data_IF_227822873049
#
_entry.id   IF_227822873049
#
_cell.length_a   1.000
_cell.length_b   1.000
_cell.length_c   1.000
_cell.angle_alpha   90.00
_cell.angle_beta   90.00
_cell.angle_gamma   90.00
#
_symmetry.space_group_name_H-M   'P 1'
#
loop_
_entity.id
_entity.type
_entity.pdbx_description
1 polymer ?
#
# COMPACT_ATOMS: atom_id res chain seq x y z
N UNK A 1 24.89 7.61 -9.04
CA UNK A 1 24.38 6.80 -10.03
C UNK A 1 24.15 7.64 -11.50
N UNK A 2 24.98 8.24 -12.19
CA UNK A 2 25.26 8.53 -13.22
C UNK A 2 25.00 8.18 -14.56
N UNK A 3 25.44 6.56 -14.63
CA UNK A 3 24.93 6.24 -15.60
C UNK A 3 23.57 5.39 -15.81
N UNK A 4 22.50 5.29 -14.44
CA UNK A 4 21.48 4.50 -14.62
C UNK A 4 20.51 6.03 -14.88
N UNK A 5 19.38 5.81 -15.69
CA UNK A 5 18.32 6.46 -16.58
C UNK A 5 17.14 6.51 -15.80
N UNK A 6 16.86 7.54 -14.53
CA UNK A 6 15.66 7.29 -13.80
C UNK A 6 14.60 8.64 -14.76
N UNK A 7 13.41 7.56 -15.05
CA UNK A 7 12.17 8.29 -15.55
C UNK A 7 10.63 8.23 -14.66
N UNK A 8 9.75 8.78 -14.79
CA UNK A 8 8.33 8.37 -13.64
C UNK A 8 7.82 9.36 -15.12
N UNK A 9 6.57 8.45 -14.43
CA UNK A 9 5.37 8.79 -15.66
C UNK A 9 4.07 8.68 -14.98
N UNK A 10 3.10 9.59 -14.97
CA UNK A 10 1.51 9.16 -14.35
C UNK A 10 1.13 8.45 -14.99
N UNK A 11 0.60 7.25 -13.89
CA UNK A 11 -0.01 5.82 -14.78
C UNK A 11 -1.57 6.14 -15.75
N UNK A 12 -2.03 7.07 -15.93
CA UNK A 12 -3.04 7.54 -16.67
C UNK A 12 -3.01 7.69 -17.94
N UNK A 13 -1.28 8.61 -18.27
CA UNK A 13 -0.83 8.35 -19.47
C UNK A 13 -0.12 7.40 -20.14
N UNK A 14 0.27 6.39 -18.58
CA UNK A 14 1.28 5.19 -19.18
C UNK A 14 0.49 3.97 -19.71
N UNK A 15 -0.70 3.90 -19.15
CA UNK A 15 -1.37 2.88 -19.88
C UNK A 15 -3.31 3.01 -19.20
N UNK A 16 -3.93 2.58 -20.05
CA UNK A 16 -5.51 3.70 -19.98
C UNK A 16 -5.84 2.12 -19.42
N UNK A 17 -6.47 2.57 -18.15
CA UNK A 17 -7.42 2.19 -17.32
C UNK A 17 -6.38 0.96 -16.38
N UNK A 18 -5.05 1.59 -16.06
CA UNK A 18 -4.07 0.89 -15.21
C UNK A 18 -4.64 1.43 -13.18
N UNK A 19 -4.79 -0.15 -12.93
CA UNK A 19 -5.53 0.09 -11.56
C UNK A 19 -4.93 1.28 -10.46
N UNK A 20 -5.34 1.49 -9.78
CA UNK A 20 -4.52 2.87 -9.06
C UNK A 20 -3.69 1.66 -8.00
N UNK A 21 -4.77 0.54 -7.43
CA UNK A 21 -4.24 -0.28 -6.35
C UNK A 21 -2.74 -0.72 -6.30
N UNK A 22 -2.57 -0.96 -7.79
CA UNK A 22 -1.10 -0.97 -8.53
C UNK A 22 0.39 0.06 -7.90
N UNK A 23 -0.19 0.72 -7.48
CA UNK A 23 0.71 2.10 -7.80
C UNK A 23 1.03 2.18 -5.87
N UNK A 24 2.42 2.52 -6.19
CA UNK A 24 3.41 2.88 -7.25
C UNK A 24 4.65 1.97 -7.86
N UNK A 25 4.01 1.78 -9.33
CA UNK A 25 5.06 0.52 -10.09
C UNK A 25 6.02 0.57 -10.50
N UNK A 26 7.10 0.21 -10.25
CA UNK A 26 8.59 0.23 -10.61
C UNK A 26 9.19 -0.95 -11.87
N UNK A 27 9.46 -0.35 -12.83
CA UNK A 27 10.09 -0.88 -13.74
C UNK A 27 11.42 -0.70 -13.95
N UNK A 28 11.77 -2.14 -14.16
CA UNK A 28 13.89 -1.78 -14.48
C UNK A 28 13.47 -2.43 -15.26
N UNK A 29 14.38 -2.11 -16.42
CA UNK A 29 15.37 -2.59 -17.56
C UNK A 29 17.02 -2.48 -17.96
N UNK A 30 17.40 -3.53 -18.29
CA UNK A 30 18.57 -3.79 -18.31
C UNK A 30 19.00 -4.54 -19.78
N UNK A 31 20.06 -3.87 -19.81
CA UNK A 31 20.34 -4.24 -21.99
C UNK A 31 19.40 -5.16 -22.87
N UNK A 32 17.92 -3.69 -22.41
CA UNK A 32 16.99 -4.18 -23.79
C UNK A 32 16.17 -5.13 -22.65
N UNK A 33 16.09 -5.86 -21.65
CA UNK A 33 15.31 -6.71 -21.26
C UNK A 33 14.43 -6.06 -20.07
N UNK A 34 13.67 -6.59 -19.35
CA UNK A 34 12.68 -6.44 -18.08
C UNK A 34 13.61 -6.94 -17.26
N UNK A 35 14.53 -6.41 -16.24
CA UNK A 35 15.14 -6.58 -15.63
C UNK A 35 14.17 -7.37 -14.44
N UNK A 36 13.74 -6.34 -13.52
CA UNK A 36 12.79 -6.42 -12.92
C UNK A 36 11.28 -5.58 -13.03
N UNK A 37 9.94 -5.98 -12.65
CA UNK A 37 9.08 -5.36 -12.14
C UNK A 37 7.86 -5.26 -11.06
N UNK A 38 8.52 -4.42 -10.51
CA UNK A 38 7.86 -4.36 -9.36
C UNK A 38 6.34 -3.87 -8.87
N UNK A 39 5.08 -4.53 -8.82
CA UNK A 39 3.64 -3.84 -9.30
C UNK A 39 3.37 -3.78 -7.36
N UNK A 40 3.34 -2.61 -7.07
CA UNK A 40 3.51 -2.02 -5.54
C UNK A 40 4.64 -2.38 -4.85
N UNK A 41 5.12 -1.44 -4.06
CA UNK A 41 6.14 -1.21 -2.86
C UNK A 41 6.82 -2.24 -1.98
N UNK A 42 5.06 -3.24 -1.94
CA UNK A 42 5.18 -4.55 -0.96
C UNK A 42 6.30 -5.14 -0.80
N UNK A 43 6.47 -5.60 -1.54
CA UNK A 43 8.06 -6.14 -1.59
C UNK A 43 9.14 -5.84 -0.88
N UNK A 44 9.66 -4.32 -1.16
CA UNK A 44 10.54 -3.27 -0.24
C UNK A 44 9.72 -2.91 0.74
N UNK A 45 8.67 -3.36 1.44
CA UNK A 45 8.23 -3.20 2.94
C UNK A 45 7.41 -1.88 2.41
N UNK A 46 7.31 -1.54 1.22
CA UNK A 46 6.04 -0.45 1.28
C UNK A 46 7.11 1.28 1.41
N UNK A 47 6.72 2.23 1.06
CA UNK A 47 7.03 3.64 0.97
C UNK A 47 7.13 3.71 2.53
N UNK A 48 6.93 3.44 3.72
CA UNK A 48 7.17 3.65 5.14
C UNK A 48 8.80 3.43 5.27
N UNK A 49 9.34 2.33 4.78
CA UNK A 49 10.26 1.46 4.95
C UNK A 49 10.98 2.43 3.61
N UNK A 50 10.88 2.56 2.43
CA UNK A 50 11.76 3.40 1.77
C UNK A 50 12.07 4.97 2.23
N UNK A 51 10.94 5.26 2.98
CA UNK A 51 11.16 6.79 3.29
C UNK A 51 12.16 7.01 4.19
N UNK A 52 12.65 5.60 5.14
CA UNK A 52 13.65 5.32 6.34
C UNK A 52 14.84 4.70 6.37
N UNK A 53 14.48 4.16 5.05
CA UNK A 53 15.70 3.08 4.63
C UNK A 53 16.00 3.28 2.95
N UNK A 54 16.08 4.36 2.12
CA UNK A 54 16.39 4.11 0.98
C UNK A 54 17.37 3.50 0.38
N UNK A 55 18.17 2.79 0.86
CA UNK A 55 18.91 1.94 0.75
C UNK A 55 18.44 0.65 0.62
N UNK A 56 17.42 0.58 0.68
CA UNK A 56 16.70 -1.01 0.41
C UNK A 56 16.11 -0.42 -1.28
N UNK A 57 16.17 0.32 -1.45
CA UNK A 57 15.67 0.76 -2.98
C UNK A 57 16.97 0.53 -4.02
N UNK A 58 18.13 1.19 -3.45
CA UNK A 58 19.49 0.93 -3.96
C UNK A 58 20.12 -0.40 -4.33
N UNK A 59 19.85 -1.59 -3.10
CA UNK A 59 20.14 -2.78 -2.54
C UNK A 59 19.32 -3.52 -4.16
N UNK A 60 18.14 -3.10 -3.96
CA UNK A 60 17.11 -3.93 -4.56
C UNK A 60 17.62 -4.04 -6.07
N UNK A 61 17.66 -2.24 -6.51
CA UNK A 61 17.84 -1.70 -8.20
C UNK A 61 19.85 -2.54 -8.91
N UNK A 62 20.50 -2.65 -7.50
CA UNK A 62 21.61 -3.36 -8.07
C UNK A 62 21.53 -4.58 -7.87
N UNK A 63 20.71 -5.21 -6.87
CA UNK A 63 20.70 -7.08 -7.70
C UNK A 63 20.05 -6.74 -9.03
N UNK A 64 19.16 -5.83 -9.51
CA UNK A 64 18.43 -6.15 -10.80
C UNK A 64 19.58 -5.62 -12.25
N UNK A 65 20.70 -5.22 -11.38
CA UNK A 65 21.79 -4.84 -12.66
C UNK A 65 21.68 -3.00 -13.10
N UNK A 66 20.76 -2.51 -12.49
CA UNK A 66 20.48 -1.10 -12.99
C UNK A 66 21.53 0.03 -11.95
N UNK A 67 22.00 -0.27 -11.11
CA UNK A 67 22.50 0.81 -10.21
C UNK A 67 23.47 -0.17 -9.64
N UNK A 68 24.96 0.64 -9.98
CA UNK A 68 26.50 -0.04 -9.14
C UNK A 68 26.19 0.33 -8.15
N UNK A 69 26.21 -0.13 -6.59
CA UNK A 69 25.80 -0.43 -5.66
C UNK A 69 27.22 -1.08 -5.29
N UNK A 70 27.92 -0.46 -4.30
CA UNK A 70 28.60 -1.44 -2.60
C UNK A 70 27.56 -2.22 -1.75
N UNK A 71 26.82 -1.86 -1.88
CA UNK A 71 25.85 -2.60 -0.35
C UNK A 71 25.83 -4.12 -0.90
N UNK A 72 26.32 -4.67 -0.06
CA UNK A 72 26.36 -6.09 -0.87
C UNK A 72 25.14 -7.05 0.42
N UNK A 73 24.79 -6.91 1.08
CA UNK A 73 23.49 -7.07 2.06
C UNK A 73 22.40 -6.33 2.04
N UNK A 74 21.29 -6.77 2.48
CA UNK A 74 20.08 -6.23 2.41
C UNK A 74 19.99 -5.51 3.63
N UNK A 75 19.59 -4.24 3.91
CA UNK A 75 19.49 -3.59 4.82
C UNK A 75 18.94 -3.26 5.71
N UNK A 76 17.34 -4.09 5.45
CA UNK A 76 16.07 -4.28 5.94
C UNK A 76 16.75 -4.84 7.47
N UNK A 77 17.06 -6.26 8.13
CA UNK A 77 17.61 -6.51 9.37
C UNK A 77 17.81 -5.40 10.02
N UNK A 78 18.46 -3.89 9.78
CA UNK A 78 19.06 -3.35 10.96
C UNK A 78 18.33 -2.26 11.24
N UNK A 79 16.85 -2.79 10.44
CA UNK A 79 16.25 -1.25 10.82
C UNK A 79 14.93 -1.49 12.04
N UNK A 80 15.22 -0.71 12.81
CA UNK A 80 13.97 -0.53 13.86
C UNK A 80 13.04 -0.70 13.52
N UNK A 81 11.67 -1.26 14.65
CA UNK A 81 10.54 -2.39 14.25
C UNK A 81 9.73 -1.02 13.76
N UNK A 82 8.98 -0.81 12.32
CA UNK A 82 7.89 0.29 12.01
C UNK A 82 7.19 -0.01 13.27
N UNK A 83 6.80 0.81 13.58
CA UNK A 83 5.31 1.09 14.90
C UNK A 83 4.65 0.80 13.43
N UNK A 84 3.30 -0.11 13.85
CA UNK A 84 2.05 -0.45 13.21
C UNK A 84 1.63 0.94 12.81
N UNK A 85 1.43 1.26 11.64
CA UNK A 85 0.33 2.66 11.49
C UNK A 85 -0.94 2.54 11.78
N UNK A 86 -1.36 2.71 13.32
CA UNK A 86 -3.02 2.66 13.92
C UNK A 86 -3.32 2.31 12.79
N UNK A 87 -3.93 1.61 12.66
CA UNK A 87 -5.37 1.26 11.71
C UNK A 87 -6.44 2.65 12.09
N UNK A 88 -6.40 3.28 11.28
CA UNK A 88 -7.19 4.44 11.28
C UNK A 88 -8.60 3.75 11.37
N UNK A 89 -9.21 3.20 12.32
CA UNK A 89 -11.02 3.18 12.85
C UNK A 89 -11.37 4.22 12.77
N UNK A 90 -11.65 4.88 11.44
CA UNK A 90 -12.71 5.63 10.87
C UNK A 90 -13.74 5.44 11.92
N UNK A 91 -13.50 5.57 13.30
CA UNK A 91 -15.15 5.32 13.89
C UNK A 91 -15.65 6.85 13.65
N UNK A 92 -16.40 7.45 12.90
CA UNK A 92 -16.88 8.46 12.39
C UNK A 92 -18.15 7.98 13.33
N UNK A 93 -18.14 8.97 14.48
CA UNK A 93 -18.98 8.54 16.04
C UNK A 93 -20.32 8.88 14.94
N UNK A 94 -21.08 7.90 15.56
CA UNK A 94 -22.69 8.25 14.35
C UNK A 94 -22.81 8.09 16.47
N UNK A 95 -23.73 9.80 16.63
CA UNK A 95 -24.21 10.05 17.70
C UNK A 95 -24.94 9.00 18.32
N UNK A 96 -25.24 8.41 19.45
CA UNK A 96 -26.07 7.49 20.09
C UNK A 96 -27.52 8.62 20.03
N UNK A 97 -28.55 7.99 19.55
CA UNK A 97 -29.83 8.51 19.58
C UNK A 97 -30.56 7.52 20.36
N UNK A 98 -31.30 7.61 21.56
CA UNK A 98 -31.98 7.12 22.22
C UNK A 98 -32.95 6.40 21.14
N UNK A 99 -32.90 5.08 21.03
CA UNK A 99 -33.89 4.22 20.97
C UNK A 99 -34.45 3.51 21.71
N UNK A 100 -35.39 4.30 22.24
CA UNK A 100 -36.66 3.88 23.38
C UNK A 100 -38.24 4.01 22.93
N UNK A 101 -37.95 2.89 21.18
CA UNK A 101 -40.07 2.72 20.68
C UNK A 101 -40.06 1.32 21.37
N UNK A 102 -41.07 1.59 21.97
CA UNK A 102 -42.64 0.88 22.09
C UNK A 102 -43.47 0.85 23.33
N UNK A 103 -44.28 1.76 23.05
CA UNK A 103 -45.66 2.14 23.56
C UNK A 103 -46.48 1.92 22.67
N UNK A 104 -47.19 1.12 22.41
CA UNK A 104 -49.08 0.71 23.21
C UNK A 104 -49.71 -0.50 22.88
N UNK A 105 -50.47 -0.67 23.40
CA UNK A 105 -51.54 -2.16 23.65
C UNK A 105 -52.32 -1.84 22.81
N UNK A 106 -52.44 -2.88 22.12
CA UNK A 106 -54.10 -3.21 21.60
C UNK A 106 -54.47 -4.84 21.64
N UNK A 107 -55.65 -4.74 22.74
CA UNK A 107 -56.31 -5.82 22.86
C UNK A 107 -57.12 -6.30 22.63
N UNK A 108 -57.10 -7.40 21.80
CA UNK A 108 -58.42 -7.69 20.80
C UNK A 108 -58.61 -9.20 21.41
N UNK A 109 -59.22 -9.95 22.06
CA UNK A 109 -59.49 -10.74 22.20
C UNK A 109 -60.71 -11.08 21.32
N UNK A 110 -60.68 -12.67 20.69
CA UNK A 110 -61.79 -12.96 19.93
C UNK A 110 -62.15 -14.24 19.50
N UNK A 111 -61.89 -15.47 20.55
CA UNK A 111 -62.48 -16.79 20.33
C UNK A 111 -64.02 -16.32 20.64
N UNK A 112 -64.87 -17.47 19.43
CA UNK A 112 -65.87 -17.90 19.91
C UNK A 112 -66.50 -17.95 18.67
N UNK A 113 -67.11 -19.57 18.30
CA UNK A 113 -68.56 -20.41 17.67
C UNK A 113 -68.40 -19.93 16.22
#
# INVERSE_FOLDING_TARGET
NPHTKFARIVYSNAIPGYPEANLPTLLVYHEHDVAAQLVTLGPLGGTAVLAKCPEVLEWYLARAGAVASELAADPRPDLPPIAPHARAHTSTGSRPGPADSDSDSDDSDGLSD
#
